data_IF_083029914566
#
_entry.id   IF_083029914566
#
_cell.length_a   1.000
_cell.length_b   1.000
_cell.length_c   1.000
_cell.angle_alpha   90.00
_cell.angle_beta   90.00
_cell.angle_gamma   90.00
#
_symmetry.space_group_name_H-M   'P 1'
#
loop_
_entity.id
_entity.type
_entity.pdbx_description
1 polymer ?
#
# COMPACT_ATOMS: atom_id res chain seq x y z
N UNK A 1 1.30 -12.48 -8.66
CA UNK A 1 1.32 -12.31 -7.58
C UNK A 1 1.63 -10.49 -6.89
N UNK A 2 2.35 -9.54 -7.34
CA UNK A 2 1.97 -8.05 -7.20
C UNK A 2 0.55 -7.59 -6.94
N UNK A 3 -0.07 -8.16 -7.80
CA UNK A 3 -1.24 -7.46 -8.35
C UNK A 3 -2.30 -8.49 -6.99
N UNK A 4 -2.25 -9.17 -6.94
CA UNK A 4 -2.42 -10.11 -5.80
C UNK A 4 -2.46 -9.28 -4.13
N UNK A 5 -1.41 -8.99 -4.01
CA UNK A 5 -0.18 -7.87 -3.31
C UNK A 5 -1.39 -6.76 -3.28
N UNK A 6 -1.47 -5.96 -4.13
CA UNK A 6 -2.29 -4.41 -4.29
C UNK A 6 -3.75 -4.94 -3.75
N UNK A 7 -4.38 -5.70 -4.43
CA UNK A 7 -5.72 -6.16 -3.93
C UNK A 7 -5.62 -6.81 -2.82
N UNK A 8 -5.04 -7.23 -2.40
CA UNK A 8 -5.25 -7.14 -0.55
C UNK A 8 -5.16 -6.00 -0.04
N UNK A 9 -4.10 -5.31 -0.19
CA UNK A 9 -4.31 -3.78 0.62
C UNK A 9 -5.22 -3.04 -0.10
N UNK A 10 -5.68 -2.97 -1.15
CA UNK A 10 -7.10 -2.55 -1.59
C UNK A 10 -7.88 -2.71 -0.02
N UNK A 11 -8.28 -4.16 -0.46
CA UNK A 11 -9.38 -4.71 0.79
C UNK A 11 -9.33 -4.34 2.03
N UNK A 12 -8.02 -4.40 2.32
CA UNK A 12 -7.65 -4.30 4.14
C UNK A 12 -8.18 -2.47 4.01
N UNK A 13 -7.36 -1.73 3.06
CA UNK A 13 -8.57 -0.30 3.16
C UNK A 13 -9.59 0.48 3.08
N UNK A 14 -9.98 -0.42 2.17
CA UNK A 14 -11.80 -0.45 2.37
C UNK A 14 -12.49 -0.88 3.28
N UNK A 15 -12.09 -2.03 4.06
CA UNK A 15 -12.45 -2.64 5.24
C UNK A 15 -12.50 -1.68 6.77
N UNK A 16 -11.11 -0.92 6.07
CA UNK A 16 -11.08 -0.50 7.79
C UNK A 16 -11.68 1.09 7.98
N UNK A 17 -12.96 0.84 7.15
CA UNK A 17 -14.19 2.55 7.19
C UNK A 17 -13.60 3.42 6.89
N UNK A 18 -12.48 3.47 6.09
CA UNK A 18 -11.63 4.61 4.67
C UNK A 18 -13.02 4.85 3.92
N UNK A 19 -13.83 6.05 4.33
CA UNK A 19 -14.80 6.59 3.59
C UNK A 19 -14.68 7.17 1.54
N UNK A 20 -13.53 7.07 1.14
CA UNK A 20 -12.96 7.40 0.47
C UNK A 20 -12.84 6.51 -0.73
N UNK A 21 -12.54 6.19 -2.22
CA UNK A 21 -12.29 5.42 -2.95
C UNK A 21 -10.64 4.99 -2.59
N UNK A 22 -10.67 3.72 -2.90
CA UNK A 22 -8.75 2.88 -3.13
C UNK A 22 -9.34 2.52 -4.65
N UNK A 23 -8.05 2.65 -5.50
CA UNK A 23 -7.99 2.50 -6.75
C UNK A 23 -6.81 1.82 -7.22
N UNK A 24 -6.64 0.25 -8.24
CA UNK A 24 -5.45 0.56 -8.66
C UNK A 24 -4.79 1.34 -9.65
N UNK A 25 -3.73 1.69 -9.58
CA UNK A 25 -2.94 2.46 -10.60
C UNK A 25 -2.92 3.53 -9.86
N UNK A 26 -2.03 4.92 -10.74
CA UNK A 26 -2.02 6.31 -10.62
C UNK A 26 -2.55 6.87 -11.53
N UNK A 27 -3.74 7.69 -11.08
CA UNK A 27 -4.36 8.25 -11.93
C UNK A 27 -3.92 10.30 -11.49
N UNK A 28 -3.55 11.13 -12.67
CA UNK A 28 -3.90 12.67 -12.18
C UNK A 28 -5.03 13.07 -11.16
N UNK A 29 -4.81 13.38 -10.66
CA UNK A 29 -5.58 14.08 -9.38
C UNK A 29 -6.48 14.61 -9.99
N UNK A 30 -6.24 15.79 -10.98
CA UNK A 30 -7.12 16.44 -11.37
C UNK A 30 -8.28 15.65 -12.12
N UNK A 31 -8.39 14.48 -12.64
CA UNK A 31 -8.70 14.24 -13.46
C UNK A 31 -9.81 12.92 -12.78
N UNK A 32 -9.35 12.77 -11.28
CA UNK A 32 -9.29 11.33 -10.92
C UNK A 32 -11.10 11.55 -10.04
N UNK A 33 -11.79 12.40 -9.93
CA UNK A 33 -12.62 12.94 -8.96
C UNK A 33 -12.95 12.96 -6.87
N UNK A 34 -11.56 13.07 -6.88
CA UNK A 34 -11.30 13.28 -5.32
C UNK A 34 -12.07 14.81 -5.25
N UNK A 35 -12.97 13.73 -3.82
CA UNK A 35 -13.43 14.67 -2.80
C UNK A 35 -12.95 15.05 -1.60
N UNK A 36 -13.75 15.47 -0.79
CA UNK A 36 -12.99 15.87 0.80
C UNK A 36 -12.80 14.55 1.36
N UNK A 37 -13.29 13.09 1.45
CA UNK A 37 -12.98 11.80 1.89
C UNK A 37 -11.62 11.32 1.82
N UNK A 38 -11.46 11.95 0.36
CA UNK A 38 -9.64 11.30 -0.18
C UNK A 38 -10.17 10.42 -1.24
N UNK A 39 -8.93 9.87 -1.44
CA UNK A 39 -8.35 9.08 -2.79
C UNK A 39 -7.55 8.54 -2.49
N UNK A 40 -7.14 6.91 -2.65
CA UNK A 40 -6.08 6.03 -2.19
C UNK A 40 -5.64 5.55 -3.73
N UNK A 41 -4.42 5.90 -4.02
CA UNK A 41 -3.99 5.13 -5.36
C UNK A 41 -3.20 4.19 -4.91
N UNK A 42 -3.25 2.70 -5.71
CA UNK A 42 -2.14 2.15 -5.16
C UNK A 42 -1.14 1.48 -6.36
N UNK A 43 -0.08 1.16 -6.68
CA UNK A 43 1.03 1.35 -7.56
C UNK A 43 1.46 0.68 -7.44
N UNK A 44 1.83 -1.11 -8.46
CA UNK A 44 3.24 -1.50 -8.15
C UNK A 44 4.94 -0.69 -8.14
N UNK A 45 5.70 -1.09 -8.07
CA UNK A 45 7.18 -1.08 -7.95
C UNK A 45 8.31 -2.21 -8.54
N UNK A 46 9.16 -2.17 -8.19
CA UNK A 46 9.68 -3.17 -8.11
C UNK A 46 9.96 -4.38 -7.89
N UNK A 47 10.22 -5.33 -8.22
CA UNK A 47 10.32 -6.78 -7.84
C UNK A 47 11.89 -7.73 -7.73
N UNK A 48 12.60 -7.86 -6.58
CA UNK A 48 13.91 -7.92 -6.74
C UNK A 48 13.74 -9.07 -5.97
N UNK A 49 15.05 -10.13 -5.99
CA UNK A 49 15.32 -11.32 -5.32
C UNK A 49 16.01 -10.92 -4.10
N UNK A 50 15.95 -11.61 -2.27
CA UNK A 50 16.45 -11.02 -1.57
C UNK A 50 17.36 -12.08 -1.32
N UNK A 51 18.63 -11.69 -0.93
CA UNK A 51 19.88 -12.45 -0.89
C UNK A 51 19.94 -13.45 -0.54
N UNK A 52 20.53 -14.19 -0.84
CA UNK A 52 21.34 -15.62 -0.25
C UNK A 52 21.31 -16.90 0.46
N UNK A 53 20.67 -16.36 1.48
CA UNK A 53 20.88 -17.48 2.62
C UNK A 53 18.85 -18.10 2.39
N UNK A 54 18.17 -17.49 1.63
CA UNK A 54 16.80 -18.20 1.77
C UNK A 54 16.23 -17.68 0.18
N UNK A 55 16.60 -18.83 -0.45
CA UNK A 55 16.57 -18.84 -2.19
C UNK A 55 14.94 -18.31 -2.58
N UNK A 56 13.93 -18.44 -1.48
CA UNK A 56 12.93 -18.58 -2.09
C UNK A 56 11.70 -17.09 -1.98
N UNK A 57 12.53 -16.10 -1.66
CA UNK A 57 12.33 -15.08 -0.70
C UNK A 57 12.73 -13.58 -1.89
N UNK A 58 11.53 -12.77 -2.20
CA UNK A 58 11.59 -11.94 -2.78
C UNK A 58 10.65 -10.65 -2.02
N UNK A 59 11.73 -9.62 -2.76
CA UNK A 59 10.99 -7.70 -2.25
C UNK A 59 10.29 -7.16 -3.44
N UNK A 60 8.94 -7.29 -3.05
CA UNK A 60 8.26 -6.08 -3.60
C UNK A 60 7.90 -5.29 -3.68
N UNK A 61 8.33 -3.92 -3.99
CA UNK A 61 8.13 -2.87 -3.71
C UNK A 61 6.71 -2.08 -4.28
N UNK A 62 5.93 -1.79 -3.78
CA UNK A 62 4.59 -0.64 -3.88
C UNK A 62 4.19 0.61 -3.36
N UNK A 63 3.33 1.36 -4.21
CA UNK A 63 3.29 2.66 -3.62
C UNK A 63 1.91 2.75 -3.31
N UNK A 64 1.26 3.63 -2.52
CA UNK A 64 -0.03 3.98 -1.85
C UNK A 64 0.57 5.61 -1.97
N UNK A 65 -0.38 6.05 -2.77
CA UNK A 65 -0.40 7.43 -2.64
C UNK A 65 -2.11 8.36 -2.29
N UNK A 66 -1.96 9.43 -1.45
CA UNK A 66 -3.20 9.50 -0.85
C UNK A 66 -3.13 11.03 -1.50
N UNK A 67 -4.62 11.52 -1.50
CA UNK A 67 -4.99 12.58 -1.72
C UNK A 67 -6.51 13.36 -1.28
N UNK A 68 -6.31 14.34 -1.05
CA UNK A 68 -7.40 14.92 -0.35
C UNK A 68 -7.73 16.24 -1.51
N UNK A 69 -9.29 16.81 -1.52
CA UNK A 69 -9.34 17.80 -1.91
C UNK A 69 -9.78 19.45 -1.27
N UNK A 70 -9.37 20.21 -1.21
CA UNK A 70 -9.87 21.50 -0.02
C UNK A 70 -9.82 22.52 -1.17
N UNK A 71 -10.63 23.02 -1.38
CA UNK A 71 -11.07 24.00 -2.12
C UNK A 71 -10.81 25.91 -0.66
N UNK A 72 -10.63 25.34 -0.08
CA UNK A 72 -10.40 26.63 0.66
C UNK A 72 -8.91 27.24 0.78
N UNK A 73 -8.96 28.77 0.73
CA UNK A 73 -7.33 29.62 0.32
C UNK A 73 -6.62 28.57 1.83
N UNK A 74 -7.15 28.18 2.68
CA UNK A 74 -6.90 28.27 4.10
C UNK A 74 -5.78 27.01 3.91
N UNK A 75 -4.78 26.77 3.84
CA UNK A 75 -3.70 25.77 4.05
C UNK A 75 -3.88 25.07 5.53
N UNK A 76 -4.01 25.33 6.31
CA UNK A 76 -4.02 24.67 7.66
C UNK A 76 -5.59 23.77 7.66
N UNK A 77 -6.77 24.45 6.92
CA UNK A 77 -7.70 23.19 6.41
C UNK A 77 -7.31 21.81 5.83
N UNK A 78 -6.58 22.13 4.82
CA UNK A 78 -5.87 21.15 3.78
C UNK A 78 -5.09 20.44 4.44
N UNK A 79 -3.91 20.57 5.40
CA UNK A 79 -3.01 19.93 6.13
C UNK A 79 -3.82 19.48 7.33
N UNK A 80 -4.79 19.95 7.33
CA UNK A 80 -5.63 18.46 8.58
C UNK A 80 -6.78 17.75 7.84
N UNK A 81 -6.63 17.54 6.74
CA UNK A 81 -7.39 16.95 5.51
C UNK A 81 -6.64 16.17 5.18
N UNK A 82 -5.34 16.22 4.80
CA UNK A 82 -4.44 15.51 4.59
C UNK A 82 -3.82 14.66 5.61
N UNK A 83 -3.67 15.48 6.55
CA UNK A 83 -3.19 14.61 7.82
C UNK A 83 -4.12 13.32 8.46
N UNK A 84 -5.40 14.01 8.45
CA UNK A 84 -6.43 12.99 8.44
C UNK A 84 -6.38 11.51 7.59
N UNK A 85 -6.04 11.36 6.31
CA UNK A 85 -6.01 10.55 5.79
C UNK A 85 -4.76 9.87 5.81
N UNK A 86 -3.82 10.76 6.21
CA UNK A 86 -2.36 10.04 6.25
C UNK A 86 -2.48 9.04 7.47
N UNK A 87 -2.88 9.60 8.53
CA UNK A 87 -3.10 8.81 10.09
C UNK A 87 -4.32 7.47 9.86
N UNK A 88 -5.10 7.83 9.26
CA UNK A 88 -5.66 6.60 8.87
C UNK A 88 -5.16 5.02 7.89
N UNK A 89 -4.08 5.80 6.93
CA UNK A 89 -3.63 4.81 6.24
C UNK A 89 -2.22 4.13 6.77
N UNK A 90 -1.92 5.22 7.73
CA UNK A 90 -0.48 4.26 8.89
C UNK A 90 -1.50 3.58 9.62
N UNK A 91 -1.96 3.86 10.12
CA UNK A 91 -2.84 3.08 11.11
C UNK A 91 -3.10 1.80 10.53
N UNK A 92 -3.75 1.42 9.43
CA UNK A 92 -4.17 0.32 8.52
C UNK A 92 -2.80 -0.49 8.18
N UNK A 93 -1.98 0.22 7.54
CA UNK A 93 -0.99 -0.59 7.25
C UNK A 93 0.04 -1.05 8.47
N UNK A 94 -0.02 -0.56 9.75
CA UNK A 94 1.03 -1.17 10.79
C UNK A 94 0.10 -1.79 10.88
N UNK A 95 -1.56 -2.28 11.13
CA UNK A 95 -1.93 -3.18 11.68
C UNK A 95 -1.94 -4.18 10.78
N UNK A 96 -1.77 -3.79 9.77
CA UNK A 96 -1.69 -4.92 8.39
C UNK A 96 -0.33 -5.80 8.59
N UNK A 97 0.70 -5.21 8.55
CA UNK A 97 1.87 -5.36 9.17
C UNK A 97 2.03 -6.35 10.54
N UNK A 98 1.72 -5.92 11.33
CA UNK A 98 1.06 -7.10 12.69
C UNK A 98 0.60 -8.00 12.38
N UNK A 99 -0.79 -7.96 11.68
CA UNK A 99 -1.23 -9.29 11.06
C UNK A 99 -0.21 -10.01 10.52
N UNK A 100 0.18 -9.97 9.56
CA UNK A 100 1.12 -10.47 8.93
C UNK A 100 2.06 -11.11 9.57
N UNK A 101 2.70 -10.65 11.13
CA UNK A 101 4.02 -10.89 11.56
C UNK A 101 3.26 -11.85 12.07
N UNK A 102 2.12 -12.05 12.74
CA UNK A 102 1.32 -13.10 13.77
C UNK A 102 0.82 -14.21 13.02
N UNK A 103 1.56 -14.20 11.53
CA UNK A 103 1.23 -15.30 10.77
C UNK A 103 -0.22 -15.95 11.10
N UNK A 104 -1.47 -15.05 10.69
CA UNK A 104 -1.91 -15.04 10.60
C UNK A 104 -2.60 -15.03 9.15
N UNK A 105 -3.26 -16.29 8.49
CA UNK A 105 -3.31 -16.80 6.97
C UNK A 105 -4.25 -16.12 6.37
N UNK A 106 -5.00 -15.19 7.04
CA UNK A 106 -6.38 -14.85 6.31
C UNK A 106 -5.87 -13.37 5.55
N UNK A 107 -4.43 -12.70 6.32
CA UNK A 107 -3.90 -11.69 5.95
C UNK A 107 -2.75 -11.98 5.52
N UNK A 108 -1.94 -12.85 5.47
CA UNK A 108 -0.36 -13.04 5.50
C UNK A 108 -0.59 -13.63 4.02
N UNK A 109 -1.16 -14.49 3.53
CA UNK A 109 -1.37 -15.37 2.30
C UNK A 109 -1.70 -15.27 1.07
N UNK A 110 -1.29 -15.13 0.15
CA UNK A 110 -1.60 -14.55 -1.00
C UNK A 110 -2.28 -15.99 -1.84
N UNK A 111 -3.26 -16.55 -1.59
CA UNK A 111 -3.46 -17.74 -1.92
C UNK A 111 -3.37 -17.93 -3.55
N UNK A 112 -3.83 -17.23 -4.59
CA UNK A 112 -4.35 -17.71 -6.08
C UNK A 112 -2.53 -17.55 -6.38
N UNK A 113 -1.24 -16.25 -5.97
CA UNK A 113 -0.09 -16.64 -6.46
C UNK A 113 0.84 -17.33 -5.64
N UNK A 114 0.55 -18.05 -4.78
CA UNK A 114 0.95 -18.80 -3.31
C UNK A 114 1.86 -18.23 -2.81
N UNK A 115 1.94 -16.80 -2.78
CA UNK A 115 3.12 -16.15 -1.39
C UNK A 115 2.61 -15.89 -0.13
N UNK A 116 3.51 -15.58 0.48
CA UNK A 116 3.67 -15.76 1.84
C UNK A 116 4.13 -14.39 2.49
N UNK A 117 3.66 -13.49 2.75
CA UNK A 117 4.21 -11.93 3.29
C UNK A 117 4.65 -12.18 4.69
N UNK A 118 5.98 -12.07 4.62
CA UNK A 118 7.06 -11.94 5.72
C UNK A 118 6.77 -10.39 6.44
N UNK A 119 6.97 -9.55 5.76
CA UNK A 119 6.96 -8.63 6.54
C UNK A 119 6.35 -7.19 5.35
N UNK A 120 6.28 -6.19 6.16
CA UNK A 120 5.90 -4.76 5.11
C UNK A 120 6.81 -3.81 6.10
N UNK A 121 7.27 -3.12 5.29
CA UNK A 121 8.04 -1.91 5.42
C UNK A 121 7.90 -0.33 4.83
N UNK A 122 7.44 0.54 5.10
CA UNK A 122 7.29 1.86 4.68
C UNK A 122 9.02 2.53 4.44
N UNK A 123 9.32 2.56 3.28
CA UNK A 123 10.26 3.31 3.07
C UNK A 123 10.75 4.34 2.84
N UNK A 124 10.00 4.67 2.34
CA UNK A 124 9.70 6.69 2.18
C UNK A 124 7.88 6.95 2.26
N UNK A 125 8.31 8.23 2.91
CA UNK A 125 6.88 9.37 2.32
C UNK A 125 7.61 10.55 2.08
N UNK A 126 6.52 10.45 0.46
CA UNK A 126 7.37 11.89 0.51
C UNK A 126 5.56 12.80 -0.05
N UNK A 127 5.87 14.25 0.44
CA UNK A 127 4.64 14.96 -0.20
C UNK A 127 4.92 15.91 -1.43
N UNK A 128 3.55 15.97 -2.03
CA UNK A 128 3.70 16.84 -3.51
C UNK A 128 3.94 17.99 -3.44
N UNK A 129 4.75 18.72 -2.27
CA UNK A 129 4.99 20.15 -2.32
C UNK A 129 3.83 21.03 -2.83
N UNK A 130 2.69 20.45 -2.20
CA UNK A 130 1.40 21.43 -2.82
C UNK A 130 1.48 22.17 -3.92
N UNK A 131 2.09 21.20 -4.91
CA UNK A 131 2.22 21.66 -6.14
C UNK A 131 0.66 21.44 -7.12
N UNK A 132 0.04 20.98 -6.36
CA UNK A 132 -1.43 20.38 -7.22
C UNK A 132 -3.06 20.99 -7.08
N UNK A 133 -2.58 22.16 -5.83
CA UNK A 133 -3.64 22.82 -5.45
C UNK A 133 -4.90 23.02 -6.70
N UNK A 134 -6.16 22.61 -5.87
CA UNK A 134 -6.75 22.15 -4.73
C UNK A 134 -6.48 20.80 -4.60
N UNK A 135 -5.65 20.26 -4.50
CA UNK A 135 -5.28 18.34 -4.36
C UNK A 135 -4.28 18.74 -3.48
N UNK A 136 -4.29 17.84 -2.24
CA UNK A 136 -2.66 17.60 -1.68
C UNK A 136 -2.53 16.35 -1.27
N UNK A 137 -1.31 16.04 -1.75
CA UNK A 137 -1.09 14.57 -1.82
C UNK A 137 -0.06 13.94 -0.69
N UNK A 138 0.04 12.69 -0.76
CA UNK A 138 1.21 12.27 -0.13
C UNK A 138 1.94 10.68 -0.68
N UNK A 139 2.95 10.66 -1.06
CA UNK A 139 3.04 9.30 -1.83
C UNK A 139 4.10 8.50 -0.41
N UNK A 140 3.53 7.50 -0.31
CA UNK A 140 4.14 6.39 0.39
C UNK A 140 4.84 5.12 -0.19
N UNK A 141 6.57 4.85 -0.32
CA UNK A 141 7.05 4.05 -0.41
C UNK A 141 6.90 2.80 0.71
N UNK A 142 6.37 1.43 0.36
CA UNK A 142 6.26 0.37 1.10
C UNK A 142 7.45 -0.87 0.23
N UNK A 143 7.81 -1.81 0.85
CA UNK A 143 8.48 -2.89 0.66
C UNK A 143 7.91 -4.14 1.47
N UNK A 144 7.06 -5.29 0.47
CA UNK A 144 7.01 -6.44 0.92
C UNK A 144 7.99 -7.52 0.70
N UNK A 145 8.16 -8.03 1.88
CA UNK A 145 8.90 -9.33 1.93
C UNK A 145 8.10 -10.34 1.59
N UNK A 146 8.11 -11.48 0.69
CA UNK A 146 7.26 -12.34 0.62
C UNK A 146 8.12 -13.61 0.27
N UNK A 147 7.85 -14.08 0.85
CA UNK A 147 7.99 -16.12 0.44
C UNK A 147 6.94 -16.97 -0.61
N UNK A 148 8.00 -17.43 -1.13
CA UNK A 148 7.16 -17.87 -2.73
C UNK A 148 6.97 -19.54 -1.84
N UNK A 149 5.64 -19.74 -1.58
CA UNK A 149 5.20 -21.28 -1.21
C UNK A 149 5.39 -22.17 -2.30
N UNK A 150 5.36 -21.97 -3.47
CA UNK A 150 5.52 -22.31 -4.56
C UNK A 150 6.91 -23.55 -4.76
N UNK A 151 7.89 -23.26 -4.50
CA UNK A 151 9.63 -23.42 -4.34
C UNK A 151 9.53 -24.28 -3.62
N UNK A 152 8.80 -24.82 -2.84
CA UNK A 152 8.97 -25.46 -1.38
C UNK A 152 8.39 -27.15 -1.71
N UNK A 153 7.47 -26.77 -2.83
CA UNK A 153 7.04 -28.35 -3.18
C UNK A 153 7.77 -28.66 -4.19
N UNK A 154 8.61 -28.17 -4.95
CA UNK A 154 9.94 -28.21 -5.92
C UNK A 154 11.01 -28.55 -5.46
N UNK A 155 11.09 -28.19 -4.47
CA UNK A 155 12.64 -28.43 -3.60
C UNK A 155 12.46 -29.93 -2.97
N UNK A 156 11.13 -30.47 -2.72
CA UNK A 156 11.32 -31.77 -1.94
C UNK A 156 11.32 -33.00 -3.05
N UNK A 157 11.76 -32.80 -4.18
CA UNK A 157 12.31 -33.55 -5.19
C UNK A 157 13.37 -34.03 -5.48
N UNK A 158 14.09 -33.21 -4.80
CA UNK A 158 15.60 -33.65 -4.38
C UNK A 158 16.30 -34.50 -3.55
#
# INVERSE_FOLDING_TARGET
MWLELLQKIQDVIERSGFDGQVKLGFLNPKNAGIDEFGMVFLGRGECSPIDDQVHNMLSQEFYVETWTRCDEADFEKAYESIAKLESIIERVMTKFRMDCGELNPDACILPNSGFQIVDIRCTSKVDDRDTMRPFIGTQYRFEARMYDLNQDTKGGIY
#
